data_IF_981563930885
#
_entry.id   IF_981563930885
#
_cell.length_a   1.000
_cell.length_b   1.000
_cell.length_c   1.000
_cell.angle_alpha   90.00
_cell.angle_beta   90.00
_cell.angle_gamma   90.00
#
_symmetry.space_group_name_H-M   'P 1'
#
loop_
_entity.id
_entity.type
_entity.pdbx_description
1 polymer ?
#
# COMPACT_ATOMS: atom_id res chain seq x y z
N UNK A 1 -17.96 14.74 15.77
CA UNK A 1 -17.23 13.93 14.05
C UNK A 1 -15.85 13.34 14.76
N UNK A 2 -14.39 13.74 15.48
CA UNK A 2 -13.55 13.96 15.55
C UNK A 2 -13.57 11.83 16.12
N UNK A 3 -14.67 11.17 16.64
CA UNK A 3 -15.22 10.34 17.38
C UNK A 3 -15.48 9.17 16.17
N UNK A 4 -16.39 9.72 15.86
CA UNK A 4 -17.17 9.13 14.14
C UNK A 4 -15.95 8.64 13.41
N UNK A 5 -14.97 9.46 13.33
CA UNK A 5 -13.53 9.02 11.86
C UNK A 5 -12.79 7.99 12.69
N UNK A 6 -12.88 8.71 14.05
CA UNK A 6 -11.85 7.33 15.25
C UNK A 6 -12.76 5.79 14.91
N UNK A 7 -13.63 6.30 14.88
CA UNK A 7 -14.32 4.63 15.12
C UNK A 7 -14.37 3.98 13.36
N UNK A 8 -14.03 5.02 12.38
CA UNK A 8 -13.98 4.85 10.66
C UNK A 8 -12.77 3.63 10.87
N UNK A 9 -11.57 4.51 11.22
CA UNK A 9 -10.43 4.18 10.95
C UNK A 9 -9.94 3.33 12.28
N UNK A 10 -10.29 2.99 12.72
CA UNK A 10 -9.95 1.77 13.64
C UNK A 10 -10.96 0.65 13.62
N UNK A 11 -11.98 0.83 13.10
CA UNK A 11 -12.05 -0.47 12.81
C UNK A 11 -14.11 -0.69 13.70
N UNK A 12 -14.40 0.48 14.64
CA UNK A 12 -14.80 -0.06 15.92
C UNK A 12 -16.59 -0.26 15.41
N UNK A 13 -16.89 0.46 14.31
CA UNK A 13 -18.47 0.60 14.32
C UNK A 13 -18.43 -0.66 13.21
N UNK A 14 -17.82 -1.09 12.14
CA UNK A 14 -17.82 -1.77 10.98
C UNK A 14 -16.46 -3.05 10.61
N UNK A 15 -16.55 -3.81 10.34
CA UNK A 15 -15.18 -4.48 10.50
C UNK A 15 -14.36 -3.95 8.98
N UNK A 16 -13.09 -4.29 8.96
CA UNK A 16 -12.24 -3.99 8.07
C UNK A 16 -12.87 -3.84 6.44
N UNK A 17 -12.92 -5.32 6.34
CA UNK A 17 -13.65 -5.15 5.42
C UNK A 17 -14.94 -4.35 4.76
N UNK A 18 -15.62 -4.25 5.54
CA UNK A 18 -16.72 -3.27 5.54
C UNK A 18 -16.45 -2.04 5.53
N UNK A 19 -15.42 -1.64 6.11
CA UNK A 19 -15.29 -0.34 5.98
C UNK A 19 -14.43 -0.32 4.76
N UNK A 20 -13.48 -1.23 4.25
CA UNK A 20 -12.93 -1.20 2.82
C UNK A 20 -13.89 -1.03 1.70
N UNK A 21 -15.01 -1.44 1.46
CA UNK A 21 -16.32 -1.93 0.82
C UNK A 21 -16.60 -0.45 0.61
N UNK A 22 -17.17 0.58 1.85
CA UNK A 22 -17.95 1.40 2.22
C UNK A 22 -17.00 2.69 1.36
N UNK A 23 -15.67 2.94 1.62
CA UNK A 23 -15.19 3.89 1.17
C UNK A 23 -14.70 4.14 -0.35
N UNK A 24 -15.35 2.84 -0.64
CA UNK A 24 -14.80 2.62 -2.32
C UNK A 24 -15.73 3.59 -3.22
N UNK A 25 -15.32 3.93 -4.14
CA UNK A 25 -16.64 5.11 -5.02
C UNK A 25 -17.29 3.78 -5.49
N UNK A 26 -18.23 4.67 -6.00
CA UNK A 26 -20.12 3.80 -6.28
C UNK A 26 -20.19 4.44 -7.60
N UNK A 27 -19.90 5.54 -8.15
CA UNK A 27 -19.99 6.42 -9.22
C UNK A 27 -18.96 7.40 -9.54
N UNK A 28 -18.18 7.43 -10.78
CA UNK A 28 -17.66 8.74 -10.98
C UNK A 28 -18.16 10.26 -11.88
N UNK A 29 -17.91 11.15 -11.51
CA UNK A 29 -18.16 12.66 -12.57
C UNK A 29 -17.43 12.58 -13.84
N UNK A 30 -17.74 13.73 -14.25
CA UNK A 30 -17.04 13.85 -15.64
C UNK A 30 -15.61 14.29 -14.97
N UNK A 31 -15.48 14.88 -14.22
CA UNK A 31 -14.43 15.12 -13.81
C UNK A 31 -13.15 14.04 -13.56
N UNK A 32 -12.06 13.94 -14.02
CA UNK A 32 -11.52 12.53 -13.84
C UNK A 32 -10.77 12.37 -12.04
N UNK A 33 -10.40 13.43 -11.49
CA UNK A 33 -10.45 13.38 -10.37
C UNK A 33 -10.97 13.49 -9.22
N UNK A 34 -12.70 13.62 -9.08
CA UNK A 34 -13.64 13.48 -8.20
C UNK A 34 -14.90 12.02 -8.37
N UNK A 35 -14.75 11.18 -7.68
CA UNK A 35 -15.52 10.60 -7.21
C UNK A 35 -16.78 10.22 -6.20
N UNK A 36 -17.56 9.20 -6.32
CA UNK A 36 -18.97 9.49 -5.54
C UNK A 36 -19.05 8.15 -4.82
N UNK A 37 -18.70 8.00 -3.48
CA UNK A 37 -19.41 7.19 -2.79
C UNK A 37 -20.66 6.95 -2.51
N UNK A 38 -20.20 6.12 -1.20
CA UNK A 38 -22.22 6.18 0.05
C UNK A 38 -21.70 6.95 1.12
N UNK A 39 -21.78 8.24 1.67
CA UNK A 39 -22.41 9.39 1.36
C UNK A 39 -21.09 9.92 0.41
N UNK A 40 -19.79 9.49 0.43
CA UNK A 40 -18.59 10.29 0.50
C UNK A 40 -18.53 10.96 -0.96
N UNK A 41 -18.12 11.78 -0.53
CA UNK A 41 -16.60 12.97 -2.03
C UNK A 41 -15.73 12.72 -1.80
N UNK A 42 -15.20 12.02 -2.83
CA UNK A 42 -14.23 11.32 -2.84
C UNK A 42 -12.82 12.31 -3.71
N UNK A 43 -12.31 13.08 -3.54
CA UNK A 43 -10.73 13.44 -4.20
C UNK A 43 -10.15 12.86 -4.02
N UNK A 44 -9.27 12.57 -5.54
CA UNK A 44 -7.84 11.85 -6.02
C UNK A 44 -6.82 12.92 -6.42
N UNK A 45 -5.79 12.87 -5.22
CA UNK A 45 -4.81 14.11 -6.02
C UNK A 45 -3.46 13.37 -5.52
N UNK A 46 -2.68 13.40 -6.50
CA UNK A 46 -1.22 12.94 -6.49
C UNK A 46 -0.33 14.42 -6.04
N UNK A 47 -1.03 15.68 -5.51
CA UNK A 47 -0.10 16.42 -5.64
C UNK A 47 0.40 16.98 -3.98
N UNK A 48 -0.37 16.21 -3.21
CA UNK A 48 -0.40 16.05 -1.63
C UNK A 48 0.52 15.81 -0.62
N UNK A 49 1.60 15.32 -1.83
CA UNK A 49 2.99 14.77 -1.21
C UNK A 49 4.03 15.49 -2.05
N UNK A 50 4.15 16.18 -1.84
CA UNK A 50 4.63 16.77 -3.08
C UNK A 50 6.61 16.80 -3.50
N UNK A 51 7.40 16.35 -2.21
CA UNK A 51 8.69 15.43 -2.12
C UNK A 51 8.39 14.04 -2.22
N UNK A 52 7.44 13.49 -2.55
CA UNK A 52 7.28 11.73 -2.66
C UNK A 52 5.36 12.00 -3.57
N UNK A 53 5.80 12.63 -4.59
CA UNK A 53 4.07 12.44 -5.24
C UNK A 53 3.55 11.10 -5.35
N UNK A 54 2.33 10.50 -4.72
CA UNK A 54 1.52 9.72 -5.26
C UNK A 54 0.17 9.49 -4.92
N UNK A 55 -0.78 8.92 -5.62
CA UNK A 55 -2.09 9.07 -5.82
C UNK A 55 -2.77 8.55 -3.71
N UNK A 56 -3.45 9.85 -3.69
CA UNK A 56 -4.10 9.50 -2.30
C UNK A 56 -5.83 9.94 -2.88
N UNK A 57 -6.26 9.43 -1.54
CA UNK A 57 -8.01 9.48 -1.70
C UNK A 57 -8.43 9.90 -0.66
N UNK A 58 -8.82 11.45 -0.85
CA UNK A 58 -9.69 11.73 0.18
C UNK A 58 -10.90 11.66 0.17
N UNK A 59 -11.61 10.98 1.53
CA UNK A 59 -12.80 10.53 1.76
C UNK A 59 -13.37 11.19 2.19
N UNK A 60 -14.39 12.32 2.06
CA UNK A 60 -14.69 13.30 2.51
C UNK A 60 -16.35 14.13 2.12
N UNK A 61 -16.88 15.04 3.04
CA UNK A 61 -18.23 14.79 3.52
C UNK A 61 -18.36 16.73 3.53
N UNK A 62 -18.91 17.44 2.33
CA UNK A 62 -19.54 18.64 3.53
C UNK A 62 -20.91 18.87 3.38
N UNK A 63 -20.92 19.75 4.67
CA UNK A 63 -22.44 19.95 4.85
C UNK A 63 -22.86 21.25 5.23
N UNK A 64 -23.47 22.36 5.11
CA UNK A 64 -23.95 23.67 5.06
C UNK A 64 -25.73 24.20 5.47
N UNK A 65 -25.36 24.81 6.63
CA UNK A 65 -26.65 25.20 7.24
C UNK A 65 -26.88 26.86 7.71
N UNK A 66 -27.53 28.03 7.24
CA UNK A 66 -27.69 29.23 7.95
C UNK A 66 -26.39 30.15 8.32
N UNK A 67 -25.39 29.69 7.73
CA UNK A 67 -23.79 30.49 8.31
C UNK A 67 -23.14 29.80 9.35
N UNK A 68 -23.32 28.28 9.20
CA UNK A 68 -22.57 27.45 9.30
C UNK A 68 -21.93 26.20 8.46
N UNK A 69 -21.05 25.69 8.78
CA UNK A 69 -20.28 24.73 7.67
C UNK A 69 -19.67 23.97 8.40
N UNK A 70 -19.65 22.51 7.63
CA UNK A 70 -18.88 21.55 8.57
C UNK A 70 -18.09 20.78 6.75
N UNK A 71 -16.85 20.29 7.51
CA UNK A 71 -16.22 19.77 6.08
C UNK A 71 -15.32 18.52 7.43
N UNK A 72 -15.67 17.45 6.72
CA UNK A 72 -14.51 16.35 7.39
C UNK A 72 -14.40 15.64 6.49
N UNK A 73 -13.06 15.20 6.50
CA UNK A 73 -12.34 14.05 5.44
C UNK A 73 -11.39 13.02 6.08
N UNK A 74 -11.52 11.90 5.78
CA UNK A 74 -10.69 10.67 5.94
C UNK A 74 -9.84 10.25 4.95
N UNK A 75 -8.50 10.11 5.07
CA UNK A 75 -7.82 9.77 4.67
C UNK A 75 -6.89 7.83 5.06
N UNK A 76 -7.36 6.86 4.52
CA UNK A 76 -7.50 5.66 5.16
C UNK A 76 -5.87 5.53 5.47
N UNK A 77 -5.10 5.49 3.34
CA UNK A 77 -3.83 5.09 3.77
C UNK A 77 -3.10 5.36 4.34
N UNK A 78 -3.23 6.71 5.56
CA UNK A 78 -2.17 7.27 6.35
C UNK A 78 -2.75 6.92 8.18
N UNK A 79 -4.45 6.46 7.90
CA UNK A 79 -4.65 6.40 9.32
C UNK A 79 -5.43 7.41 9.93
N UNK A 80 -5.68 8.64 8.87
CA UNK A 80 -5.98 9.90 9.47
C UNK A 80 -7.35 10.40 9.27
N UNK A 81 -7.87 11.34 9.97
CA UNK A 81 -8.91 12.33 10.01
C UNK A 81 -9.11 13.10 9.92
N UNK A 82 -9.96 14.27 9.79
CA UNK A 82 -10.40 15.75 10.36
C UNK A 82 -11.50 16.25 10.25
N UNK A 83 -11.77 17.07 10.74
CA UNK A 83 -13.02 17.88 11.08
C UNK A 83 -12.79 19.14 10.78
N UNK A 84 -13.36 20.19 9.84
CA UNK A 84 -13.22 21.60 10.28
C UNK A 84 -14.63 22.06 10.34
N UNK A 85 -15.02 23.20 11.35
CA UNK A 85 -16.54 23.68 11.53
C UNK A 85 -16.07 24.93 11.85
N UNK A 86 -17.18 25.38 10.98
CA UNK A 86 -17.01 27.13 11.42
C UNK A 86 -18.36 27.90 10.83
N UNK A 87 -18.32 28.92 12.11
CA UNK A 87 -19.35 29.77 11.59
C UNK A 87 -19.41 31.39 11.23
N UNK A 88 -20.32 31.65 10.50
CA UNK A 88 -19.88 32.87 10.48
C UNK A 88 -20.62 33.30 8.30
N UNK A 89 -21.07 34.35 8.41
CA UNK A 89 -21.17 34.64 6.37
C UNK A 89 -20.21 34.75 5.59
N UNK A 90 -19.06 33.83 5.96
CA UNK A 90 -18.27 33.82 4.97
C UNK A 90 -18.12 32.02 3.81
N UNK A 91 -18.23 31.92 2.88
CA UNK A 91 -19.46 30.54 2.39
C UNK A 91 -18.36 29.72 1.85
N UNK A 92 -16.57 29.64 2.26
CA UNK A 92 -15.96 29.43 2.16
C UNK A 92 -14.70 28.82 3.01
N UNK A 93 -15.54 29.32 4.30
CA UNK A 93 -13.86 29.04 5.49
C UNK A 93 -13.68 27.71 5.77
N UNK A 94 -14.58 27.09 5.87
CA UNK A 94 -14.39 25.51 6.28
C UNK A 94 -13.33 24.66 5.16
N UNK A 95 -13.49 24.93 3.90
CA UNK A 95 -13.04 24.45 2.44
C UNK A 95 -11.57 25.17 2.56
N UNK A 96 -11.34 26.25 2.73
CA UNK A 96 -9.58 27.14 3.17
C UNK A 96 -9.24 26.74 4.04
N UNK A 97 -9.60 26.44 5.21
CA UNK A 97 -9.40 25.77 6.29
C UNK A 97 -8.76 24.59 6.27
N UNK A 98 -9.32 23.78 5.27
CA UNK A 98 -8.98 21.91 5.16
C UNK A 98 -7.94 22.21 3.59
N UNK A 99 -8.39 23.10 3.29
CA UNK A 99 -6.55 22.88 2.29
C UNK A 99 -5.32 23.63 2.95
N UNK A 100 -5.60 24.35 3.58
CA UNK A 100 -4.53 24.71 4.32
C UNK A 100 -3.69 24.01 5.22
N UNK A 101 -4.84 23.31 6.14
CA UNK A 101 -4.45 21.89 6.75
C UNK A 101 -3.95 20.82 6.06
N UNK A 102 -4.15 20.51 5.04
CA UNK A 102 -3.61 19.12 4.24
C UNK A 102 -3.03 19.62 3.62
N UNK A 103 -2.14 20.76 3.27
CA UNK A 103 -1.30 21.31 2.25
C UNK A 103 -0.04 21.30 3.52
N UNK A 104 0.09 21.42 4.88
CA UNK A 104 0.86 21.83 6.35
C UNK A 104 1.28 20.09 6.37
N UNK A 105 0.05 19.27 6.67
CA UNK A 105 -0.05 18.12 7.53
C UNK A 105 0.58 17.09 6.42
N UNK A 106 0.03 16.92 5.40
CA UNK A 106 0.09 15.43 4.45
C UNK A 106 1.93 15.62 3.89
N UNK A 107 2.38 16.22 3.92
CA UNK A 107 4.10 16.26 4.13
C UNK A 107 4.69 16.44 5.27
N UNK A 108 4.07 16.64 6.47
CA UNK A 108 4.48 16.51 7.28
C UNK A 108 4.74 14.61 8.18
N UNK A 109 2.79 14.12 7.50
CA UNK A 109 2.14 12.63 7.93
C UNK A 109 3.47 11.48 6.89
N UNK A 110 3.67 12.03 5.80
CA UNK A 110 4.45 11.21 4.53
C UNK A 110 5.88 11.14 4.95
N UNK A 111 6.30 11.65 5.64
CA UNK A 111 7.63 11.95 6.09
C UNK A 111 7.80 11.01 7.32
N UNK A 112 6.91 10.96 8.51
CA UNK A 112 6.93 9.99 9.46
C UNK A 112 6.48 8.82 8.55
N UNK A 113 5.55 8.65 8.13
CA UNK A 113 5.32 7.24 7.41
C UNK A 113 6.76 6.57 6.83
N UNK A 114 7.21 7.43 5.99
CA UNK A 114 8.56 6.71 5.61
C UNK A 114 9.65 6.97 6.27
N UNK A 115 9.29 7.37 7.11
CA UNK A 115 10.64 7.30 8.51
C UNK A 115 10.32 5.93 9.31
N UNK A 116 9.16 5.76 9.66
CA UNK A 116 9.01 4.43 10.40
C UNK A 116 8.83 3.10 8.67
N UNK A 117 8.63 3.49 7.98
CA UNK A 117 9.00 2.67 7.00
C UNK A 117 10.42 2.17 6.90
N UNK A 118 11.60 2.87 7.33
CA UNK A 118 13.01 2.10 7.27
C UNK A 118 12.72 1.06 7.97
N UNK A 119 12.04 0.63 8.62
CA UNK A 119 11.80 -0.49 9.48
C UNK A 119 12.14 -1.68 8.73
N UNK A 120 11.77 -1.78 7.55
CA UNK A 120 11.52 -2.80 6.71
C UNK A 120 12.64 -2.73 5.32
N UNK A 121 13.29 -2.05 5.64
CA UNK A 121 14.31 -2.01 4.58
C UNK A 121 15.64 -2.74 5.22
N UNK A 122 16.12 -3.46 4.44
CA UNK A 122 17.59 -4.11 4.87
C UNK A 122 17.52 -5.75 3.78
N UNK A 123 18.79 -6.30 4.68
CA UNK A 123 18.87 -7.56 4.04
C UNK A 123 18.80 -8.65 5.17
N UNK A 124 17.84 -9.67 4.84
CA UNK A 124 17.52 -10.69 5.33
C UNK A 124 17.82 -11.99 4.78
N UNK A 125 18.58 -12.42 5.78
CA UNK A 125 18.79 -14.28 5.09
C UNK A 125 18.76 -15.45 6.20
N UNK A 126 18.41 -16.49 5.51
CA UNK A 126 17.65 -18.14 6.12
C UNK A 126 19.00 -18.37 7.29
N UNK A 127 18.60 -18.55 8.26
CA UNK A 127 19.29 -19.18 9.08
C UNK A 127 19.47 -21.38 8.75
N UNK A 128 18.33 -21.51 8.24
CA UNK A 128 18.23 -22.82 7.99
C UNK A 128 18.94 -22.96 6.48
N UNK A 129 18.46 -22.16 5.31
CA UNK A 129 18.91 -21.99 4.33
C UNK A 129 20.12 -21.16 3.59
N UNK A 130 21.22 -21.99 2.97
CA UNK A 130 22.23 -21.11 2.71
C UNK A 130 21.82 -20.93 1.50
N UNK A 131 22.31 -19.46 1.11
CA UNK A 131 22.43 -18.50 -0.28
C UNK A 131 20.56 -18.10 -0.46
N UNK A 132 19.76 -17.93 0.72
CA UNK A 132 18.56 -17.55 0.99
C UNK A 132 18.88 -16.42 1.59
N UNK A 133 18.52 -15.31 0.21
CA UNK A 133 18.64 -14.13 0.98
C UNK A 133 17.42 -13.46 0.18
N UNK A 134 16.17 -12.17 1.06
CA UNK A 134 15.71 -10.96 -0.04
C UNK A 134 16.13 -9.97 0.89
N UNK A 135 16.06 -8.87 0.21
CA UNK A 135 16.50 -7.45 -0.01
C UNK A 135 15.87 -6.18 -0.38
N UNK A 136 15.43 -5.44 0.70
CA UNK A 136 14.19 -4.73 0.54
C UNK A 136 14.81 -3.32 0.21
N UNK A 137 14.56 -2.33 -0.45
CA UNK A 137 15.19 -1.26 -0.55
C UNK A 137 14.35 -0.11 -0.71
N UNK A 138 14.50 1.02 -0.65
CA UNK A 138 13.63 2.52 -0.44
C UNK A 138 14.08 3.88 -1.29
N UNK A 139 13.51 4.05 -2.44
CA UNK A 139 13.84 4.97 -3.18
C UNK A 139 12.30 6.14 -2.98
N UNK A 140 12.62 7.19 -3.12
CA UNK A 140 11.86 8.37 -3.65
C UNK A 140 10.05 8.21 -4.10
N UNK A 141 9.87 6.68 -4.86
CA UNK A 141 8.68 6.15 -5.09
C UNK A 141 7.67 5.74 -3.99
N UNK A 142 6.48 5.31 -4.50
CA UNK A 142 5.84 4.90 -3.34
C UNK A 142 5.97 3.03 -3.08
N UNK A 143 6.00 2.64 -1.64
CA UNK A 143 6.32 1.34 -1.64
C UNK A 143 7.58 0.90 -1.58
N UNK A 144 8.08 -0.15 -0.93
CA UNK A 144 9.67 -0.71 -1.16
C UNK A 144 9.96 -1.36 -2.30
N UNK A 145 11.56 -1.61 -2.66
CA UNK A 145 11.81 -1.86 -4.16
C UNK A 145 12.52 -3.54 -3.12
N UNK A 146 11.89 -4.45 -3.61
CA UNK A 146 12.23 -5.77 -3.76
C UNK A 146 13.41 -6.29 -4.64
N UNK A 147 14.76 -6.00 -4.15
CA UNK A 147 15.93 -5.63 -4.91
C UNK A 147 16.89 -6.48 -5.22
N UNK A 148 16.44 -7.67 -4.31
CA UNK A 148 16.92 -9.18 -4.58
C UNK A 148 16.14 -9.80 -4.11
N UNK A 149 16.16 -11.57 -4.72
CA UNK A 149 14.98 -12.02 -3.73
C UNK A 149 15.85 -13.59 -4.34
N UNK A 150 16.70 -14.43 -3.45
CA UNK A 150 17.29 -15.77 -4.09
C UNK A 150 16.91 -16.87 -2.76
N UNK A 151 16.99 -17.94 -3.28
CA UNK A 151 16.61 -19.35 -2.42
C UNK A 151 17.10 -20.56 -3.18
N UNK A 152 17.97 -20.53 -2.04
CA UNK A 152 19.37 -22.02 -2.12
C UNK A 152 20.53 -21.56 -3.38
N UNK A 153 21.10 -20.28 -3.65
CA UNK A 153 21.20 -19.94 -4.81
C UNK A 153 20.39 -19.44 -6.29
N UNK A 154 19.42 -19.82 -6.36
CA UNK A 154 18.75 -19.37 -7.03
C UNK A 154 18.04 -18.10 -7.52
N UNK A 155 17.82 -17.10 -8.35
CA UNK A 155 17.61 -15.50 -8.39
C UNK A 155 16.04 -16.02 -9.19
N UNK A 156 15.18 -15.12 -7.81
CA UNK A 156 13.74 -15.59 -7.73
C UNK A 156 13.25 -14.26 -8.57
N UNK A 157 13.92 -13.05 -8.68
CA UNK A 157 13.40 -12.08 -9.36
C UNK A 157 13.99 -12.34 -10.90
N UNK A 158 15.21 -12.57 -10.84
CA UNK A 158 15.32 -13.36 -12.79
C UNK A 158 14.20 -13.88 -13.07
N UNK A 159 13.98 -15.30 -12.33
CA UNK A 159 13.12 -16.26 -12.93
C UNK A 159 11.55 -15.42 -12.71
N UNK A 160 10.84 -14.58 -12.16
CA UNK A 160 10.23 -13.90 -11.98
C UNK A 160 9.90 -13.21 -13.67
N UNK A 161 11.21 -11.94 -13.81
CA UNK A 161 10.79 -11.45 -15.04
C UNK A 161 10.94 -12.45 -16.36
N UNK A 162 11.87 -13.70 -16.06
CA UNK A 162 11.96 -14.70 -17.09
C UNK A 162 10.41 -15.21 -17.41
N UNK A 163 9.95 -15.29 -16.59
CA UNK A 163 8.45 -15.96 -16.41
C UNK A 163 7.51 -15.21 -17.00
N UNK A 164 7.32 -14.07 -17.05
CA UNK A 164 6.82 -12.72 -17.66
C UNK A 164 7.20 -12.99 -18.88
N UNK A 165 8.14 -12.90 -19.17
CA UNK A 165 8.49 -12.55 -20.97
C UNK A 165 8.24 -14.15 -21.69
N UNK A 166 8.20 -15.00 -21.12
CA UNK A 166 7.67 -16.05 -21.36
C UNK A 166 6.20 -16.78 -21.57
N UNK A 167 5.32 -15.22 -21.00
CA UNK A 167 4.14 -15.41 -21.20
C UNK A 167 3.64 -15.69 -22.62
N UNK A 168 2.44 -16.59 -23.36
CA UNK A 168 2.10 -16.93 -24.74
C UNK A 168 1.28 -15.73 -24.69
N UNK A 169 0.67 -15.12 -23.72
CA UNK A 169 0.26 -13.84 -24.36
C UNK A 169 0.55 -12.58 -23.17
N UNK A 170 1.19 -11.58 -24.37
CA UNK A 170 1.64 -10.40 -23.74
C UNK A 170 0.76 -9.45 -22.58
N UNK A 171 0.94 -9.32 -21.83
CA UNK A 171 0.78 -8.54 -20.87
C UNK A 171 1.51 -6.80 -20.64
N UNK A 172 2.10 -6.92 -21.85
CA UNK A 172 3.08 -5.77 -21.28
C UNK A 172 4.57 -5.76 -20.95
N UNK A 173 5.14 -4.97 -21.07
CA UNK A 173 6.47 -4.96 -20.28
C UNK A 173 6.49 -4.44 -18.75
N UNK A 174 6.94 -5.83 -18.34
CA UNK A 174 7.42 -5.64 -16.75
C UNK A 174 8.34 -4.32 -16.28
N UNK A 175 7.94 -3.64 -15.44
CA UNK A 175 8.90 -2.94 -14.86
C UNK A 175 9.69 -3.18 -14.14
N UNK A 176 11.30 -2.54 -14.76
CA UNK A 176 12.50 -3.08 -14.34
C UNK A 176 12.35 -2.73 -12.37
N UNK A 177 11.75 -2.31 -11.98
CA UNK A 177 12.02 -2.25 -10.16
C UNK A 177 10.64 -2.95 -9.81
N UNK A 178 11.06 -3.77 -8.57
CA UNK A 178 9.64 -4.93 -8.64
C UNK A 178 9.68 -3.79 -7.39
N UNK A 179 8.23 -3.53 -7.10
CA UNK A 179 7.74 -2.87 -5.58
C UNK A 179 6.51 -3.77 -4.48
N UNK A 180 7.00 -3.59 -3.54
CA UNK A 180 5.95 -4.18 -2.24
C UNK A 180 5.19 -3.08 -1.58
N UNK A 181 4.05 -3.53 -0.98
CA UNK A 181 3.21 -2.51 -0.28
C UNK A 181 2.37 -3.19 0.60
N UNK A 182 2.33 -2.44 1.70
CA UNK A 182 1.22 -3.70 2.72
C UNK A 182 0.27 -3.54 2.11
N UNK A 183 -0.55 -4.89 2.38
CA UNK A 183 -1.80 -5.53 2.08
C UNK A 183 -2.78 -4.83 3.14
N UNK A 184 -2.25 -4.39 4.70
CA UNK A 184 -3.06 -3.74 5.51
C UNK A 184 -3.96 -5.07 6.30
N UNK A 185 -3.47 -6.32 6.22
CA UNK A 185 -3.47 -7.60 6.64
C UNK A 185 -2.84 -8.50 7.38
N UNK A 186 -2.67 -7.96 8.57
CA UNK A 186 -2.23 -8.76 10.03
C UNK A 186 -2.68 -9.80 10.73
N UNK A 187 -2.02 -10.60 11.47
CA UNK A 187 -2.64 -11.73 12.31
C UNK A 187 -1.52 -11.99 13.14
N UNK A 188 -1.61 -12.30 14.28
CA UNK A 188 -0.46 -12.17 15.77
C UNK A 188 -0.84 -13.83 15.70
N UNK A 189 0.75 -14.64 15.78
CA UNK A 189 1.03 -15.93 15.84
C UNK A 189 1.35 -16.23 17.24
N UNK A 190 1.03 -16.77 17.87
CA UNK A 190 2.02 -17.45 19.12
C UNK A 190 3.08 -18.38 18.76
N UNK A 191 4.22 -18.12 18.71
CA UNK A 191 5.77 -19.31 18.81
C UNK A 191 6.06 -19.59 19.77
N UNK A 192 6.19 -21.25 19.97
CA UNK A 192 6.83 -21.63 21.05
C UNK A 192 8.06 -22.02 20.70
N UNK A 193 9.22 -21.41 21.42
CA UNK A 193 10.60 -21.77 20.92
C UNK A 193 10.97 -22.47 22.31
N UNK A 194 12.00 -23.58 22.23
CA UNK A 194 12.63 -24.25 23.30
C UNK A 194 14.26 -23.20 23.42
N UNK A 195 14.13 -22.31 24.16
CA UNK A 195 15.15 -21.75 24.54
C UNK A 195 15.89 -22.29 25.81
N UNK A 196 17.05 -22.56 25.84
CA UNK A 196 18.13 -23.32 26.68
C UNK A 196 17.10 -24.16 27.63
N UNK A 197 16.04 -25.69 26.92
CA UNK A 197 15.41 -26.55 27.63
C UNK A 197 14.33 -25.79 28.02
N UNK A 198 13.99 -24.70 27.89
CA UNK A 198 12.86 -24.00 28.37
C UNK A 198 12.02 -23.73 27.61
N UNK A 199 10.62 -24.04 27.54
CA UNK A 199 9.78 -22.89 26.33
C UNK A 199 9.19 -21.83 26.69
N UNK A 200 9.63 -21.28 25.50
CA UNK A 200 9.05 -19.79 25.76
C UNK A 200 8.42 -19.25 24.49
N UNK A 201 6.76 -18.92 24.77
CA UNK A 201 6.21 -18.66 24.22
C UNK A 201 6.53 -16.92 23.85
N UNK A 202 6.38 -16.16 22.78
CA UNK A 202 6.77 -15.19 22.11
C UNK A 202 5.21 -14.99 20.98
N UNK A 203 4.74 -13.27 20.98
CA UNK A 203 3.78 -12.91 20.18
C UNK A 203 4.68 -12.53 19.27
N UNK A 204 4.24 -13.04 18.01
CA UNK A 204 4.40 -12.18 16.31
C UNK A 204 3.29 -11.79 15.81
N UNK A 205 3.71 -10.60 14.78
CA UNK A 205 2.66 -10.45 14.21
C UNK A 205 3.29 -10.84 13.07
N UNK A 206 2.29 -11.07 11.98
CA UNK A 206 3.10 -11.65 10.63
C UNK A 206 2.14 -10.54 10.27
N UNK A 207 2.68 -9.46 8.95
CA UNK A 207 1.87 -8.25 8.62
C UNK A 207 1.76 -8.83 6.54
N UNK A 208 1.08 -8.76 6.22
CA UNK A 208 0.85 -9.00 4.86
C UNK A 208 1.74 -7.99 4.15
N UNK A 209 2.47 -8.05 2.79
CA UNK A 209 3.15 -7.28 2.21
C UNK A 209 2.56 -7.90 0.27
N UNK A 210 2.28 -7.20 -0.45
CA UNK A 210 1.86 -7.50 -1.87
C UNK A 210 2.55 -7.23 -2.80
N UNK A 211 3.81 -7.96 -3.45
CA UNK A 211 4.44 -7.59 -4.99
C UNK A 211 3.51 -6.93 -5.71
N UNK A 212 3.52 -6.07 -6.31
CA UNK A 212 2.64 -5.71 -7.39
C UNK A 212 3.16 -5.72 -8.77
N UNK A 213 3.16 -6.39 -9.86
CA UNK A 213 4.00 -6.37 -11.08
C UNK A 213 3.34 -5.09 -12.07
N UNK A 214 3.97 -4.26 -11.87
CA UNK A 214 4.00 -2.89 -12.52
C UNK A 214 4.38 -3.18 -13.64
N UNK A 215 3.12 -3.14 -15.07
CA UNK A 215 2.74 -3.14 -16.47
C UNK A 215 3.29 -1.88 -17.08
N UNK A 216 4.73 -1.62 -17.45
CA UNK A 216 5.22 -0.47 -18.58
C UNK A 216 4.40 -0.99 -19.54
N UNK A 217 3.51 -0.09 -20.43
CA UNK A 217 3.44 0.20 -21.85
C UNK A 217 4.94 0.35 -22.38
N UNK A 218 5.62 -0.76 -23.71
CA UNK A 218 6.46 -1.25 -23.79
C UNK A 218 6.70 0.16 -24.45
N UNK A 219 8.51 0.68 -24.73
CA UNK A 219 9.09 1.82 -24.71
C UNK A 219 9.17 1.57 -26.30
N UNK A 220 8.16 0.99 -27.08
CA UNK A 220 8.46 1.20 -28.78
C UNK A 220 7.29 2.16 -28.73
N UNK A 221 8.40 3.13 -29.83
CA UNK A 221 8.08 4.62 -30.48
C UNK A 221 6.80 4.79 -30.91
N UNK A 222 6.06 5.96 -30.54
CA UNK A 222 4.66 6.32 -30.48
C UNK A 222 4.10 6.31 -31.80
N UNK A 223 3.25 5.59 -32.03
CA UNK A 223 2.61 5.64 -33.24
C UNK A 223 1.67 6.66 -32.46
N UNK A 224 1.58 7.67 -33.68
CA UNK A 224 0.92 9.19 -33.58
C UNK A 224 -0.38 9.24 -33.33
N UNK A 225 -1.04 8.23 -32.81
CA UNK A 225 -2.17 8.15 -32.66
C UNK A 225 -2.99 8.89 -31.15
N UNK A 226 -3.63 9.84 -30.94
CA UNK A 226 -4.00 10.72 -29.61
C UNK A 226 -5.21 9.81 -28.56
N UNK A 227 -5.45 8.17 -29.31
CA UNK A 227 -6.06 7.53 -27.95
C UNK A 227 -5.18 6.08 -28.17
N UNK A 228 -3.78 6.02 -28.09
CA UNK A 228 -3.15 4.85 -28.20
C UNK A 228 -3.01 4.82 -26.57
N UNK A 229 -3.29 5.77 -25.79
CA UNK A 229 -2.77 5.52 -24.32
C UNK A 229 -4.42 5.29 -23.25
N UNK A 230 -5.60 5.18 -24.19
CA UNK A 230 -6.85 5.65 -23.06
C UNK A 230 -6.81 4.30 -22.44
N UNK A 231 -6.48 2.99 -23.22
CA UNK A 231 -6.44 1.77 -22.28
C UNK A 231 -4.92 1.36 -22.05
N UNK A 232 -3.74 2.04 -22.23
CA UNK A 232 -2.50 1.39 -21.71
C UNK A 232 -2.25 1.06 -20.86
N UNK A 233 -2.18 -0.04 -20.48
CA UNK A 233 -1.42 -1.00 -19.00
C UNK A 233 -3.06 -1.15 -18.08
N UNK A 234 -4.09 -0.38 -18.79
CA UNK A 234 -5.29 -0.47 -17.51
C UNK A 234 -5.71 -1.84 -17.54
N UNK A 235 -5.43 -2.95 -18.21
CA UNK A 235 -5.73 -4.25 -18.28
C UNK A 235 -5.23 -5.30 -17.35
N UNK A 236 -3.89 -4.79 -17.40
CA UNK A 236 -3.02 -6.08 -17.34
C UNK A 236 -2.86 -5.52 -15.25
N UNK A 237 -2.97 -4.58 -15.27
CA UNK A 237 -2.02 -3.83 -13.40
C UNK A 237 -3.73 -4.56 -12.47
N UNK A 238 -4.93 -5.00 -12.68
CA UNK A 238 -5.83 -6.08 -12.12
C UNK A 238 -5.92 -7.19 -12.08
N UNK A 239 -5.25 -7.80 -13.40
CA UNK A 239 -5.08 -9.34 -13.61
C UNK A 239 -3.76 -9.61 -12.59
N UNK A 240 -2.89 -9.26 -12.36
CA UNK A 240 -1.45 -9.69 -12.02
C UNK A 240 -1.76 -9.86 -10.59
N UNK A 241 -2.20 -9.15 -9.77
CA UNK A 241 -2.24 -9.84 -8.24
C UNK A 241 -2.77 -11.45 -8.18
N UNK A 242 -1.82 -12.32 -7.51
CA UNK A 242 -2.24 -13.79 -7.50
C UNK A 242 -1.78 -14.51 -8.75
N UNK A 243 -1.52 -13.36 -9.94
CA UNK A 243 -1.04 -14.49 -11.24
C UNK A 243 -0.03 -15.86 -11.13
N UNK A 244 1.18 -14.69 -10.80
CA UNK A 244 1.90 -16.04 -10.55
C UNK A 244 2.11 -17.07 -9.01
N UNK A 245 1.92 -18.02 -9.62
CA UNK A 245 2.07 -18.83 -8.33
C UNK A 245 2.88 -19.97 -8.15
N UNK A 246 3.21 -20.16 -7.10
CA UNK A 246 4.46 -21.71 -6.92
C UNK A 246 4.02 -22.30 -5.50
N UNK A 247 4.42 -23.69 -5.84
CA UNK A 247 3.62 -24.41 -4.30
C UNK A 247 2.56 -23.89 -3.55
N UNK A 248 1.52 -23.98 -4.36
CA UNK A 248 0.27 -23.50 -3.46
C UNK A 248 0.26 -21.67 -3.23
N UNK A 249 1.13 -21.29 -3.24
CA UNK A 249 0.49 -20.00 -2.35
C UNK A 249 1.36 -18.82 -3.88
N UNK A 250 0.72 -17.18 -3.99
CA UNK A 250 1.02 -16.41 -4.76
C UNK A 250 2.77 -16.06 -4.50
N UNK A 251 3.35 -15.76 -5.73
CA UNK A 251 4.35 -15.38 -5.44
C UNK A 251 4.59 -13.92 -5.27
N UNK A 252 3.53 -12.96 -5.38
CA UNK A 252 3.34 -11.73 -4.89
C UNK A 252 3.53 -11.82 -3.41
N UNK A 253 3.18 -12.96 -2.66
CA UNK A 253 2.66 -13.09 -1.18
C UNK A 253 3.76 -12.78 -0.58
N UNK A 254 4.36 -11.14 0.37
CA UNK A 254 6.04 -11.77 1.24
C UNK A 254 5.07 -11.26 2.63
N UNK A 255 5.89 -11.87 3.87
CA UNK A 255 4.86 -11.69 4.98
C UNK A 255 6.48 -10.96 5.73
N UNK A 256 5.86 -9.93 6.25
CA UNK A 256 6.89 -9.63 7.74
C UNK A 256 6.85 -10.13 8.64
N UNK A 257 7.56 -10.79 9.55
CA UNK A 257 7.45 -10.65 11.05
C UNK A 257 7.39 -9.47 12.14
N UNK A 258 7.17 -9.61 13.28
CA UNK A 258 7.37 -8.06 13.98
C UNK A 258 6.97 -8.78 15.34
N UNK A 259 8.02 -8.12 16.18
CA UNK A 259 8.25 -8.82 17.72
C UNK A 259 8.40 -7.26 18.42
N UNK A 260 7.43 -6.94 19.21
CA UNK A 260 7.48 -5.36 19.77
C UNK A 260 7.25 -4.39 18.77
N UNK A 261 6.43 -4.30 17.68
CA UNK A 261 6.78 -3.59 16.66
C UNK A 261 8.05 -3.48 15.76
N UNK A 262 8.79 -4.23 16.04
CA UNK A 262 10.17 -4.38 15.39
C UNK A 262 10.29 -5.80 14.19
N UNK A 263 10.47 -5.56 13.07
CA UNK A 263 10.70 -6.30 11.80
C UNK A 263 11.69 -7.02 12.49
N UNK A 264 11.68 -8.53 12.48
CA UNK A 264 12.25 -9.70 12.81
C UNK A 264 12.59 -10.30 11.84
N UNK A 265 12.10 -10.79 10.67
CA UNK A 265 12.38 -11.17 9.65
C UNK A 265 11.27 -11.54 8.54
N UNK A 266 11.40 -12.01 7.43
CA UNK A 266 10.19 -12.09 6.81
C UNK A 266 9.78 -13.77 6.21
N UNK A 267 8.99 -13.71 5.58
CA UNK A 267 8.93 -15.23 4.96
C UNK A 267 8.40 -14.70 3.45
N UNK A 268 8.53 -16.01 2.53
CA UNK A 268 8.02 -15.67 0.94
C UNK A 268 7.02 -17.40 1.31
N UNK A 269 5.76 -17.01 1.70
CA UNK A 269 4.88 -18.45 1.62
C UNK A 269 5.16 -19.37 0.39
N UNK A 270 5.27 -18.95 -0.53
CA UNK A 270 5.33 -19.78 -1.90
C UNK A 270 6.78 -20.25 -1.94
N UNK A 271 7.50 -20.19 -1.70
CA UNK A 271 8.81 -20.36 -1.57
C UNK A 271 9.13 -21.49 -0.20
N UNK A 272 8.26 -21.38 1.02
CA UNK A 272 8.56 -21.70 1.52
C UNK A 272 9.76 -21.79 2.30
N UNK A 273 10.49 -21.00 2.08
CA UNK A 273 11.53 -20.13 2.73
C UNK A 273 10.81 -18.61 4.07
N UNK A 274 11.96 -18.71 5.37
CA UNK A 274 11.86 -17.88 6.34
C UNK A 274 13.40 -17.03 6.39
N UNK A 275 13.05 -16.03 6.12
CA UNK A 275 14.46 -15.00 6.03
C UNK A 275 14.81 -14.30 7.63
N UNK A 276 15.52 -15.18 8.80
CA UNK A 276 15.16 -15.04 10.04
C UNK A 276 16.35 -14.03 11.05
N UNK A 277 17.38 -13.73 9.96
CA UNK A 277 18.87 -13.34 10.55
C UNK A 277 18.36 -11.76 9.43
N UNK A 278 18.53 -10.55 10.43
CA UNK A 278 18.46 -9.39 9.86
C UNK A 278 20.17 -8.87 9.85
N UNK A 279 20.34 -8.37 8.44
CA UNK A 279 21.99 -8.23 8.50
C UNK A 279 21.78 -6.29 8.95
#
# INVERSE_FOLDING_TARGET
>A
MSQFIRSILTHKILSPTEVNTWLKPLSTTPQLNTLVGMPWEIYRSDTLTPDHPHTIDLYSKRGSAMGYEAYMGIIDQYGLGFTVLTAGGFSEAATNLADALLAVLLPAVEKATRSEAQEYVGNFTSSKERESIIRTTMDNGPGLILSNLTRNGSDIVGAIKGLWASQPVPLGGLSETLRIYPADVSRSVRVTECVDGKEKTKTQVEEEWRLQYDIVSGNEAPGKMPSKYVVAGACGTFQTPGLLMYGGEALDRIVFIKEHDKVVGVKVPSLRVEYDVRE
#
